data_IF_083216503794
#
_entry.id   IF_083216503794
#
_cell.length_a   1.000
_cell.length_b   1.000
_cell.length_c   1.000
_cell.angle_alpha   90.00
_cell.angle_beta   90.00
_cell.angle_gamma   90.00
#
_symmetry.space_group_name_H-M   'P 1'
#
loop_
_entity.id
_entity.type
_entity.pdbx_description
1 polymer ?
#
# COMPACT_ATOMS: atom_id res chain seq x y z
N UNK A 1 -10.40 13.10 9.18
CA UNK A 1 -9.13 13.80 8.81
C UNK A 1 -9.36 13.76 7.27
N UNK A 2 -8.47 14.94 6.42
CA UNK A 2 -8.69 15.13 5.12
C UNK A 2 -8.18 14.13 3.93
N UNK A 3 -7.09 13.36 5.17
CA UNK A 3 -6.75 12.41 3.88
C UNK A 3 -7.59 11.10 3.57
N UNK A 4 -8.03 10.36 4.77
CA UNK A 4 -9.09 10.07 4.83
C UNK A 4 -10.34 9.78 3.89
N UNK A 5 -11.02 11.09 3.77
CA UNK A 5 -11.81 11.64 3.07
C UNK A 5 -11.47 11.33 1.37
N UNK A 6 -10.06 11.78 1.28
CA UNK A 6 -9.67 11.49 0.32
C UNK A 6 -9.88 9.98 -0.49
N UNK A 7 -9.36 9.18 0.48
CA UNK A 7 -9.09 8.24 0.24
C UNK A 7 -10.58 7.67 -0.43
N UNK A 8 -11.67 7.67 0.63
CA UNK A 8 -13.15 7.49 0.33
C UNK A 8 -13.46 7.88 -1.05
N UNK A 9 -13.03 9.13 -1.58
CA UNK A 9 -13.38 9.85 -3.23
C UNK A 9 -12.84 9.04 -3.65
N UNK A 10 -11.59 8.40 -4.06
CA UNK A 10 -10.99 8.17 -4.81
C UNK A 10 -11.54 6.25 -5.07
N UNK A 11 -12.18 5.41 -3.59
CA UNK A 11 -13.12 4.63 -3.75
C UNK A 11 -13.92 4.59 -4.32
N UNK A 12 -14.72 5.91 -4.33
CA UNK A 12 -16.22 5.83 -5.07
C UNK A 12 -16.03 5.76 -6.47
N UNK A 13 -14.93 6.73 -6.89
CA UNK A 13 -14.44 7.10 -8.33
C UNK A 13 -14.12 5.40 -9.08
N UNK A 14 -13.28 4.87 -8.30
CA UNK A 14 -13.14 3.29 -8.51
C UNK A 14 -13.94 2.46 -8.99
N UNK A 15 -15.07 2.51 -8.04
CA UNK A 15 -16.65 1.49 -7.82
C UNK A 15 -16.77 2.34 -9.35
N UNK A 16 -17.34 3.10 -9.57
CA UNK A 16 -18.30 3.95 -10.88
C UNK A 16 -17.35 4.21 -11.43
N UNK A 17 -16.73 3.05 -11.80
CA UNK A 17 -15.54 2.44 -13.01
C UNK A 17 -14.91 3.29 -13.50
N UNK A 18 -14.28 3.84 -12.90
CA UNK A 18 -12.30 4.84 -13.18
C UNK A 18 -11.52 4.25 -13.02
N UNK A 19 -10.37 3.67 -13.63
CA UNK A 19 -9.04 3.40 -12.91
C UNK A 19 -7.91 4.16 -12.36
N UNK A 20 -7.82 3.48 -11.19
CA UNK A 20 -7.04 4.80 -10.12
C UNK A 20 -5.70 3.85 -10.01
N UNK A 21 -4.67 4.56 -9.85
CA UNK A 21 -3.39 4.09 -9.82
C UNK A 21 -3.42 5.35 -8.04
N UNK A 22 -2.76 4.64 -7.26
CA UNK A 22 -2.61 5.12 -5.89
C UNK A 22 -1.45 4.92 -5.42
N UNK A 23 -0.44 6.14 -5.13
CA UNK A 23 1.12 5.62 -4.66
C UNK A 23 1.01 6.41 -3.05
N UNK A 24 1.02 5.17 -2.49
CA UNK A 24 1.13 6.20 -0.83
C UNK A 24 2.11 5.25 -0.33
N UNK A 25 2.62 5.59 0.44
CA UNK A 25 4.01 4.79 1.77
C UNK A 25 2.87 4.50 2.95
N UNK A 26 1.71 5.00 3.38
CA UNK A 26 1.01 4.28 4.76
C UNK A 26 0.41 3.36 3.90
N UNK A 27 1.30 1.80 3.82
CA UNK A 27 0.75 0.57 3.60
C UNK A 27 -0.69 0.39 4.12
N UNK A 28 -0.85 0.14 5.29
CA UNK A 28 -2.54 0.20 5.84
C UNK A 28 -3.66 0.73 5.44
N UNK A 29 -3.74 2.30 4.77
CA UNK A 29 -4.35 3.14 4.93
C UNK A 29 -4.72 2.87 2.99
N UNK A 30 -3.37 2.83 2.50
CA UNK A 30 -4.14 2.25 0.84
C UNK A 30 -4.52 1.38 0.86
N UNK A 31 -4.45 0.01 2.03
CA UNK A 31 -4.78 -1.46 1.63
C UNK A 31 -6.54 -1.14 1.73
N UNK A 32 -7.02 -0.36 2.63
CA UNK A 32 -8.26 -0.35 3.19
C UNK A 32 -9.04 0.13 1.78
N UNK A 33 -8.26 0.78 0.91
CA UNK A 33 -9.20 1.02 -0.07
C UNK A 33 -9.17 0.81 -1.98
N UNK A 34 -7.66 -0.11 -1.46
CA UNK A 34 -7.19 -0.17 -3.25
C UNK A 34 -7.96 -1.93 -3.44
N UNK A 35 -7.95 -2.78 -4.54
CA UNK A 35 -8.30 -3.44 -5.23
C UNK A 35 -6.78 -4.97 -5.16
N UNK A 36 -5.70 -4.34 -5.74
CA UNK A 36 -4.67 -4.89 -5.25
C UNK A 36 -3.98 -3.72 -5.28
N UNK A 37 -1.86 -4.45 -5.26
CA UNK A 37 -1.25 -3.92 -4.21
C UNK A 37 0.01 -4.36 -4.96
N UNK A 38 0.86 -3.13 -5.42
CA UNK A 38 2.26 -3.61 -6.06
C UNK A 38 3.02 -3.50 -4.59
N UNK A 39 3.82 -3.37 -4.06
CA UNK A 39 4.92 -2.76 -3.00
C UNK A 39 6.47 -2.72 -3.70
N UNK A 40 6.72 -1.59 -4.02
CA UNK A 40 8.09 -1.52 -4.21
C UNK A 40 9.19 -1.43 -3.19
N UNK A 41 10.59 -1.67 -3.52
CA UNK A 41 11.90 -1.29 -2.77
C UNK A 41 12.60 -1.08 -3.85
N UNK A 42 13.17 -0.22 -3.70
CA UNK A 42 14.59 0.24 -4.49
C UNK A 42 13.89 0.42 -6.39
N UNK A 43 12.93 0.80 -6.14
CA UNK A 43 12.48 0.43 -7.97
C UNK A 43 12.47 -0.98 -8.81
N UNK A 44 12.42 -1.82 -7.75
CA UNK A 44 11.82 -3.34 -8.12
C UNK A 44 10.25 -3.61 -7.06
N UNK A 45 9.47 -4.69 -8.07
CA UNK A 45 8.26 -4.73 -7.07
C UNK A 45 8.80 -6.15 -6.53
N UNK A 46 8.25 -6.07 -5.52
CA UNK A 46 8.94 -7.46 -4.27
C UNK A 46 7.50 -8.14 -4.30
N UNK A 47 6.70 -7.56 -3.61
CA UNK A 47 5.43 -8.15 -3.33
C UNK A 47 4.10 -7.71 -4.32
N UNK A 48 3.16 -8.50 -5.00
CA UNK A 48 2.06 -7.81 -5.33
C UNK A 48 0.96 -9.13 -5.59
N UNK A 49 -0.81 -8.52 -5.28
CA UNK A 49 -1.25 -9.29 -5.21
C UNK A 49 -2.68 -8.69 -4.88
N UNK A 50 -3.67 -9.33 -4.63
CA UNK A 50 -4.97 -8.55 -3.89
C UNK A 50 -4.68 -8.20 -2.81
N UNK A 51 -5.38 -6.98 -2.78
CA UNK A 51 -5.40 -6.66 -0.81
C UNK A 51 -5.83 -8.06 0.04
N UNK A 52 -7.15 -8.61 -1.03
CA UNK A 52 -7.14 -10.08 0.06
C UNK A 52 -6.31 -10.53 0.33
N UNK A 53 -5.71 -10.85 -0.52
CA UNK A 53 -4.31 -12.04 -0.98
C UNK A 53 -2.83 -11.22 0.48
N UNK A 54 -3.18 -9.93 0.26
CA UNK A 54 -1.88 -9.33 1.27
C UNK A 54 -2.20 -9.39 2.58
N UNK A 55 -3.22 -8.94 2.81
CA UNK A 55 -4.10 -8.58 4.36
C UNK A 55 -3.33 -9.75 5.31
N UNK A 56 -3.29 -10.78 5.20
CA UNK A 56 -2.57 -11.68 6.08
C UNK A 56 -1.30 -11.77 6.05
N UNK A 57 -0.83 -11.21 5.12
CA UNK A 57 1.09 -10.54 5.22
C UNK A 57 1.30 -9.48 5.72
N UNK A 58 0.22 -8.36 6.17
CA UNK A 58 0.38 -7.35 6.01
C UNK A 58 1.78 -6.65 6.83
N UNK A 59 1.61 -7.64 8.53
CA UNK A 59 2.23 -7.10 9.44
C UNK A 59 3.58 -7.80 9.14
N UNK A 60 4.13 -8.60 8.24
CA UNK A 60 5.14 -9.33 7.90
C UNK A 60 5.66 -8.40 6.77
N UNK A 61 5.02 -7.85 6.12
CA UNK A 61 5.44 -6.62 4.93
C UNK A 61 5.73 -5.57 5.87
N UNK A 62 4.92 -5.22 6.56
CA UNK A 62 5.24 -3.95 7.33
C UNK A 62 6.69 -3.95 8.06
N UNK A 63 6.78 -4.74 8.64
CA UNK A 63 7.88 -5.19 9.55
C UNK A 63 9.19 -5.42 8.66
N UNK A 64 9.06 -5.85 7.23
CA UNK A 64 10.36 -6.17 6.38
C UNK A 64 11.10 -4.42 5.81
N UNK A 65 9.75 -3.91 5.45
CA UNK A 65 9.89 -2.38 4.97
C UNK A 65 10.62 -1.89 6.38
N UNK A 66 10.34 -1.88 7.63
CA UNK A 66 11.04 -1.06 8.99
C UNK A 66 12.34 -1.59 9.16
N UNK A 67 12.29 -3.31 8.94
CA UNK A 67 14.17 -3.89 9.14
C UNK A 67 14.93 -3.05 7.92
N UNK A 68 14.81 -2.79 6.77
CA UNK A 68 15.43 -2.09 6.05
C UNK A 68 15.68 -1.01 5.84
N UNK A 69 14.88 -0.19 6.73
CA UNK A 69 14.86 1.21 7.10
C UNK A 69 16.19 1.13 8.01
N UNK A 70 16.39 0.35 9.34
CA UNK A 70 17.28 0.48 9.83
C UNK A 70 18.60 -0.03 9.70
N UNK A 71 18.28 -0.97 8.57
CA UNK A 71 19.82 -1.75 8.04
C UNK A 71 20.39 -0.43 7.30
N UNK A 72 19.93 0.59 6.60
CA UNK A 72 20.21 1.99 6.06
C UNK A 72 21.19 3.31 7.01
N UNK A 73 20.17 3.08 8.54
CA UNK A 73 20.44 3.81 9.36
C UNK A 73 21.97 3.68 10.29
N UNK A 74 22.47 2.19 10.05
CA UNK A 74 23.49 1.42 10.40
C UNK A 74 24.82 2.16 9.61
N UNK A 75 25.60 2.64 10.08
CA UNK A 75 27.11 3.23 9.49
C UNK A 75 28.07 1.65 9.33
#
# INVERSE_FOLDING_TARGET
>A
MVVDRLLLAIRQAADDGVAVLLVEQHVVKAMRVADRAYIMRRGVIEVSGTTAQLQGRLEEIQRSYLSNRQEERLP
#
